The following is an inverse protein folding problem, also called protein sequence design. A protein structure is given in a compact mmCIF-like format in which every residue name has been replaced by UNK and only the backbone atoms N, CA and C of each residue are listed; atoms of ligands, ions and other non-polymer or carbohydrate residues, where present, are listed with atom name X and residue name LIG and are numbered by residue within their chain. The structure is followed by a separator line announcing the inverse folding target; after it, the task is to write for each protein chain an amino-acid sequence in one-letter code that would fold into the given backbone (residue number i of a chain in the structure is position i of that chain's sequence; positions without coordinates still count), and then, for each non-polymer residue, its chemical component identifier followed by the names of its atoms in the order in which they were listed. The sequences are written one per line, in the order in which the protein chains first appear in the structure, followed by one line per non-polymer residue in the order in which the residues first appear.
data_IF_703164586262
#
_entry.id   IF_703164586262
#
_cell.length_a   1.000
_cell.length_b   1.000
_cell.length_c   1.000
_cell.angle_alpha   90.00
_cell.angle_beta   90.00
_cell.angle_gamma   90.00
#
_symmetry.space_group_name_H-M   'P 1'
#
loop_
_entity.id
_entity.type
_entity.pdbx_description
1 polymer ?
#
# COMPACT_ATOMS: atom_id res chain seq x y z
N UNK A 1 22.05 10.94 -9.64
CA UNK A 1 21.46 11.86 -9.19
C UNK A 1 20.13 11.60 -10.06
N UNK A 2 18.92 11.87 -9.36
CA UNK A 2 17.84 11.73 -10.55
C UNK A 2 16.90 12.97 -10.23
N UNK A 3 16.08 13.26 -11.69
CA UNK A 3 15.10 13.88 -11.66
C UNK A 3 13.76 13.82 -11.38
N UNK A 4 13.06 14.60 -11.00
CA UNK A 4 11.21 13.78 -10.15
C UNK A 4 10.85 13.36 -11.39
N UNK A 5 10.35 13.83 -12.68
CA UNK A 5 10.20 12.84 -13.96
C UNK A 5 11.01 10.89 -14.10
N UNK A 6 12.09 11.24 -13.78
CA UNK A 6 12.75 10.12 -13.93
C UNK A 6 12.08 9.03 -12.42
N UNK A 7 12.11 9.73 -11.40
CA UNK A 7 11.56 9.04 -10.06
C UNK A 7 10.33 7.98 -10.62
N UNK A 8 9.31 9.47 -11.14
CA UNK A 8 7.59 9.29 -10.98
C UNK A 8 7.89 8.18 -12.03
N UNK A 9 8.71 7.98 -12.56
CA UNK A 9 8.62 6.52 -14.12
C UNK A 9 8.94 5.68 -13.24
N UNK A 10 9.95 5.64 -12.98
CA UNK A 10 11.00 4.49 -12.13
C UNK A 10 10.00 3.40 -10.99
N UNK A 11 9.28 4.83 -10.36
CA UNK A 11 9.06 4.10 -8.83
C UNK A 11 7.24 4.17 -9.04
N UNK A 12 6.66 4.46 -10.00
CA UNK A 12 5.10 4.88 -10.48
C UNK A 12 4.90 5.42 -9.24
N UNK A 13 5.37 6.74 -8.73
CA UNK A 13 4.75 7.43 -7.99
C UNK A 13 4.57 8.89 -8.50
N UNK A 14 3.19 9.74 -8.15
CA UNK A 14 3.12 10.48 -9.20
C UNK A 14 4.02 12.05 -7.82
N UNK A 15 4.43 13.04 -8.97
CA UNK A 15 4.80 13.99 -8.58
C UNK A 15 4.14 14.72 -7.52
N UNK A 16 3.13 15.01 -7.46
CA UNK A 16 2.46 15.51 -6.26
C UNK A 16 2.60 14.46 -5.00
N UNK A 17 2.44 13.26 -5.22
CA UNK A 17 3.08 11.99 -4.05
C UNK A 17 4.36 12.51 -3.76
N UNK A 18 5.27 13.00 -4.30
CA UNK A 18 6.47 13.08 -4.23
C UNK A 18 6.58 15.02 -3.51
N UNK A 19 5.68 15.60 -3.78
CA UNK A 19 5.69 16.69 -2.84
C UNK A 19 4.89 16.69 -1.91
N UNK A 20 4.19 15.77 -1.61
CA UNK A 20 3.31 15.70 -0.41
C UNK A 20 3.85 14.79 0.74
N UNK A 21 4.59 13.42 0.27
CA UNK A 21 5.69 13.31 1.27
C UNK A 21 6.82 14.04 1.74
N UNK A 22 7.50 15.28 1.17
CA UNK A 22 8.07 15.93 1.40
C UNK A 22 7.38 17.09 1.96
N UNK A 23 6.13 17.45 1.79
CA UNK A 23 5.17 18.40 2.59
C UNK A 23 5.50 17.53 3.82
N UNK A 24 4.62 16.44 4.24
CA UNK A 24 4.12 15.66 5.52
C UNK A 24 5.72 15.31 6.08
N UNK A 25 6.94 15.93 5.60
CA UNK A 25 8.10 15.05 5.98
C UNK A 25 8.55 13.54 5.95
N UNK A 26 7.43 12.90 5.61
CA UNK A 26 7.45 11.50 5.21
C UNK A 26 9.11 11.14 4.07
N UNK A 27 9.36 12.13 3.68
CA UNK A 27 10.80 12.37 3.30
C UNK A 27 11.16 13.59 3.47
N UNK A 28 12.80 13.64 3.66
CA UNK A 28 13.31 14.97 4.12
C UNK A 28 13.08 15.65 2.95
N UNK A 29 13.44 17.27 3.06
CA UNK A 29 14.02 18.57 2.01
C UNK A 29 14.49 17.74 0.86
N UNK A 30 14.05 17.49 -0.57
CA UNK A 30 15.04 17.30 -1.50
C UNK A 30 15.83 18.59 -2.07
N UNK A 31 17.27 17.97 -2.33
CA UNK A 31 17.62 19.12 -2.72
C UNK A 31 17.78 19.59 -3.71
N UNK A 32 18.10 20.77 -4.44
CA UNK A 32 17.87 21.34 -5.79
C UNK A 32 19.22 21.66 -7.00
N UNK A 33 19.07 21.16 -8.09
CA UNK A 33 20.21 21.09 -8.73
C UNK A 33 20.78 22.55 -8.89
N UNK A 34 21.77 23.31 -9.73
CA UNK A 34 22.06 24.27 -10.55
C UNK A 34 20.76 25.28 -11.13
N UNK A 35 20.18 24.33 -11.50
CA UNK A 35 18.62 25.33 -11.97
C UNK A 35 17.39 24.95 -11.01
N UNK A 36 17.38 24.82 -9.80
CA UNK A 36 16.58 25.04 -9.14
C UNK A 36 15.42 23.71 -8.94
N UNK A 37 15.92 22.60 -9.49
CA UNK A 37 14.61 21.60 -9.57
C UNK A 37 15.24 20.35 -8.76
N UNK A 38 14.49 19.68 -8.25
CA UNK A 38 14.38 19.07 -7.31
C UNK A 38 15.16 17.73 -7.77
N UNK A 39 16.35 17.12 -7.22
CA UNK A 39 17.36 16.34 -7.75
C UNK A 39 17.35 15.30 -6.60
N UNK A 40 17.36 14.02 -6.59
CA UNK A 40 17.04 12.99 -5.99
C UNK A 40 18.11 12.09 -5.89
N UNK A 41 18.39 11.93 -4.84
CA UNK A 41 19.67 11.01 -5.14
C UNK A 41 19.60 8.77 -4.36
N UNK A 42 20.50 8.49 -4.56
CA UNK A 42 19.91 6.65 -4.09
C UNK A 42 19.17 6.41 -2.53
N UNK A 43 19.58 7.63 -1.54
CA UNK A 43 19.34 7.37 -0.69
C UNK A 43 18.24 7.85 -0.63
N UNK A 44 17.33 8.80 -1.13
CA UNK A 44 16.14 9.28 -1.11
C UNK A 44 15.08 8.07 -2.10
N UNK A 45 15.88 7.61 -3.28
CA UNK A 45 14.85 6.35 -3.84
C UNK A 45 14.90 5.30 -2.67
N UNK A 46 15.62 5.17 -1.97
CA UNK A 46 15.95 3.55 -1.12
C UNK A 46 14.37 3.83 -0.10
N UNK A 47 14.32 5.26 0.55
CA UNK A 47 13.17 5.67 1.02
C UNK A 47 11.99 5.79 0.51
N UNK A 48 12.07 6.12 -0.39
CA UNK A 48 10.80 6.01 -1.87
C UNK A 48 10.28 4.63 -1.96
N UNK A 49 11.35 3.83 -1.94
CA UNK A 49 11.27 2.11 -2.33
C UNK A 49 10.39 1.41 -0.87
N UNK A 50 11.04 2.08 0.18
CA UNK A 50 10.43 1.45 1.63
C UNK A 50 9.31 2.26 1.86
N UNK A 51 9.09 3.26 1.48
CA UNK A 51 7.38 3.83 1.53
C UNK A 51 6.15 3.14 0.96
N UNK A 52 7.10 3.05 -0.30
CA UNK A 52 5.66 1.78 -1.49
C UNK A 52 5.58 0.46 -0.96
N UNK A 53 6.61 -0.41 -0.57
CA UNK A 53 6.37 -1.09 -0.17
C UNK A 53 5.52 -1.64 1.53
N UNK A 54 5.58 -0.58 2.13
CA UNK A 54 4.50 -0.82 3.68
C UNK A 54 3.53 -0.11 3.29
N UNK A 55 3.27 0.67 2.81
CA UNK A 55 2.13 1.13 1.69
C UNK A 55 0.87 -0.55 0.73
N UNK A 56 2.18 -0.96 0.46
CA UNK A 56 1.56 -2.23 -0.01
C UNK A 56 1.00 -3.23 0.80
N UNK A 57 1.59 -3.13 2.12
CA UNK A 57 1.69 -4.11 3.37
C UNK A 57 0.24 -3.81 4.14
N UNK A 58 -0.51 -2.46 3.83
CA UNK A 58 -1.51 -1.87 4.72
C UNK A 58 -1.49 -0.78 5.49
N UNK A 59 0.22 -0.59 5.84
CA UNK A 59 0.38 0.45 7.01
C UNK A 59 0.70 1.57 6.13
N UNK A 60 -0.51 2.47 7.33
CA UNK A 60 -0.87 4.36 7.17
C UNK A 60 0.49 4.80 6.79
N UNK A 61 0.32 5.97 6.39
CA UNK A 61 1.24 7.15 6.29
C UNK A 61 2.50 7.21 7.59
N UNK A 62 1.52 7.55 8.93
CA UNK A 62 1.70 7.23 9.97
C UNK A 62 2.47 6.32 10.47
N UNK A 63 2.22 5.26 10.37
CA UNK A 63 2.89 3.92 10.66
C UNK A 63 4.28 3.94 10.06
N UNK A 64 4.23 4.32 8.90
CA UNK A 64 5.47 4.23 8.24
C UNK A 64 6.46 5.54 8.66
N UNK A 65 6.15 6.59 9.27
CA UNK A 65 6.84 7.52 9.70
C UNK A 65 7.23 7.01 10.77
N UNK A 66 6.80 6.25 11.75
CA UNK A 66 6.97 5.70 12.66
C UNK A 66 8.10 4.94 12.38
N UNK A 67 8.03 3.77 11.24
CA UNK A 67 9.15 2.37 10.93
C UNK A 67 10.23 3.26 10.39
N UNK A 68 10.14 4.23 9.86
CA UNK A 68 11.48 5.22 9.18
C UNK A 68 12.16 5.92 9.94
N UNK A 69 12.01 6.50 11.34
CA UNK A 69 12.19 6.59 12.01
C UNK A 69 13.24 5.44 13.41
N UNK A 70 12.39 4.26 13.00
CA UNK A 70 13.27 3.25 13.63
C UNK A 70 14.28 2.55 12.91
N UNK A 71 14.31 3.02 11.31
CA UNK A 71 14.99 2.25 10.65
C UNK A 71 16.77 3.38 10.96
N UNK A 72 16.50 4.58 11.32
CA UNK A 72 17.16 5.34 12.10
C UNK A 72 18.22 4.87 12.79
N UNK A 73 17.37 4.65 13.75
CA UNK A 73 17.79 3.78 15.43
C UNK A 73 17.63 2.22 15.57
N UNK A 74 17.86 1.52 14.71
CA UNK A 74 17.45 -0.12 14.84
C UNK A 74 17.30 -0.73 16.57
N UNK A 75 18.00 -0.54 17.41
CA UNK A 75 18.08 -1.03 18.02
C UNK A 75 16.95 -1.58 19.56
N UNK A 76 16.45 -0.10 19.38
CA UNK A 76 16.10 0.62 20.81
C UNK A 76 14.02 0.03 20.35
N UNK A 77 14.13 0.19 19.01
CA UNK A 77 12.60 0.19 18.73
C UNK A 77 11.58 -1.06 17.67
N UNK A 78 12.81 -2.12 18.41
CA UNK A 78 12.39 -4.01 17.80
C UNK A 78 11.15 -4.42 18.38
N UNK A 79 10.85 -4.25 19.72
CA UNK A 79 9.36 -4.72 20.30
C UNK A 79 8.03 -3.90 19.28
N UNK A 80 8.34 -2.42 19.18
CA UNK A 80 7.37 -1.88 19.01
C UNK A 80 6.87 -2.16 16.81
N UNK A 81 8.42 -2.51 16.40
CA UNK A 81 8.26 -2.98 14.90
C UNK A 81 7.38 -3.65 14.97
N UNK A 82 7.92 -5.40 15.66
CA UNK A 82 7.26 -6.13 15.79
C UNK A 82 6.09 -6.15 16.07
N UNK A 83 5.35 -5.59 17.15
CA UNK A 83 3.70 -5.45 17.81
C UNK A 83 3.04 -4.95 15.94
N UNK A 84 3.66 -3.87 15.47
CA UNK A 84 2.99 -2.87 14.69
C UNK A 84 3.04 -4.15 13.64
N UNK A 85 4.00 -4.91 12.83
CA UNK A 85 3.73 -5.92 12.13
C UNK A 85 3.36 -7.28 11.78
N UNK A 86 3.06 -7.54 13.57
CA UNK A 86 2.22 -8.44 13.74
C UNK A 86 0.69 -8.07 13.56
N UNK A 87 0.08 -6.35 13.82
CA UNK A 87 -1.14 -5.96 13.91
C UNK A 87 -1.06 -5.88 12.58
N UNK A 88 -0.23 -5.53 11.59
CA UNK A 88 -0.75 -5.96 9.98
C UNK A 88 -0.77 -7.19 9.54
N UNK A 89 -0.10 -7.76 10.20
CA UNK A 89 -0.05 -9.35 9.51
C UNK A 89 -1.90 -10.23 10.01
N UNK A 90 -1.97 -9.99 11.27
CA UNK A 90 -3.66 -10.21 11.13
C UNK A 90 -4.83 -9.63 10.39
N UNK A 91 -4.57 -8.12 10.41
CA UNK A 91 -5.55 -7.60 9.53
C UNK A 91 -5.47 -8.06 7.90
N UNK A 92 -4.14 -8.53 7.63
CA UNK A 92 -4.13 -9.10 6.40
C UNK A 92 -4.58 -10.47 6.07
N UNK A 93 -4.31 -11.16 7.44
CA UNK A 93 -5.22 -12.48 7.32
C UNK A 93 -6.53 -12.74 7.71
N UNK A 94 -7.13 -11.03 7.77
CA UNK A 94 -8.55 -11.31 8.13
C UNK A 94 -9.14 -10.79 6.86
N UNK A 95 -8.42 -10.23 6.28
CA UNK A 95 -8.97 -9.56 4.72
C UNK A 95 -8.72 -10.69 3.84
N UNK A 96 -7.97 -11.91 4.33
CA UNK A 96 -7.86 -12.78 3.03
C UNK A 96 -9.30 -13.71 3.64
N UNK A 97 -8.97 -13.83 4.49
CA UNK A 97 -10.33 -15.03 4.87
C UNK A 97 -11.91 -14.48 4.56
N UNK A 98 -11.99 -13.20 4.63
CA UNK A 98 -13.09 -12.68 3.97
C UNK A 98 -13.12 -12.48 2.40
N UNK A 99 -11.85 -12.40 1.88
CA UNK A 99 -11.73 -12.23 0.38
C UNK A 99 -11.80 -13.85 -0.18
N UNK A 100 -11.53 -14.69 0.46
CA UNK A 100 -11.77 -16.03 0.43
C UNK A 100 -13.29 -16.62 -0.03
N UNK A 101 -13.87 -15.96 1.19
CA UNK A 101 -15.69 -16.24 1.17
C UNK A 101 -16.40 -15.71 0.38
N UNK A 102 -16.10 -14.90 0.04
CA UNK A 102 -16.93 -13.72 -1.19
C UNK A 102 -16.51 -14.65 -2.89
N UNK A 103 -14.69 -14.64 -2.72
CA UNK A 103 -14.61 -15.54 -3.66
C UNK A 103 -15.22 -16.84 -3.95
N UNK A 104 -15.70 -17.56 -2.72
CA UNK A 104 -16.49 -18.93 -2.46
C UNK A 104 -18.09 -18.59 -3.35
N UNK A 105 -18.32 -18.06 -2.74
CA UNK A 105 -20.29 -17.18 -3.21
C UNK A 105 -20.10 -17.08 -4.51
N UNK A 106 -19.04 -16.37 -4.63
CA UNK A 106 -19.32 -15.69 -6.23
C UNK A 106 -18.80 -16.82 -7.15
N UNK A 107 -18.14 -18.02 -6.79
CA UNK A 107 -18.10 -18.74 -7.56
C UNK A 107 -19.26 -19.90 -7.60
N UNK A 108 -20.06 -19.61 -6.42
CA UNK A 108 -21.29 -21.13 -6.29
C UNK A 108 -22.20 -20.19 -7.19
N UNK A 109 -22.15 -18.80 -6.99
CA UNK A 109 -23.44 -17.68 -8.44
C UNK A 109 -22.83 -18.07 -9.66
N UNK A 110 -21.40 -18.56 -10.15
CA UNK A 110 -21.43 -18.50 -11.44
C UNK A 110 -21.94 -19.95 -11.49
N UNK A 111 -21.36 -21.24 -11.44
CA UNK A 111 -21.98 -22.38 -11.25
C UNK A 111 -23.02 -22.31 -11.63
N UNK A 112 -24.17 -21.68 -10.70
CA UNK A 112 -26.09 -22.00 -10.33
C UNK A 112 -26.22 -21.10 -11.41
N UNK A 113 -25.31 -20.23 -12.42
CA UNK A 113 -26.31 -19.42 -13.40
C UNK A 113 -25.46 -20.06 -14.43
N UNK A 114 -24.82 -20.68 -14.85
CA UNK A 114 -24.59 -22.06 -16.03
C UNK A 114 -25.79 -22.82 -16.26
N UNK A 115 -26.45 -23.27 -15.05
CA UNK A 115 -27.66 -24.44 -15.14
C UNK A 115 -29.07 -23.83 -15.10
N UNK A 116 -29.17 -22.71 -14.56
CA UNK A 116 -30.02 -22.28 -14.52
C UNK A 116 -31.37 -21.56 -16.14
N UNK A 117 -32.71 -22.57 -16.05
CA UNK A 117 -33.34 -21.61 -17.47
C UNK A 117 -34.13 -20.77 -17.01
N UNK A 118 -34.70 -20.42 -15.84
CA UNK A 118 -35.69 -19.09 -15.26
C UNK A 118 -35.01 -18.24 -14.71
N UNK A 119 -34.33 -16.79 -14.56
CA UNK A 119 -34.25 -15.91 -13.23
C UNK A 119 -32.88 -16.15 -13.36
N UNK A 120 -31.96 -15.66 -12.58
CA UNK A 120 -30.31 -14.98 -12.29
C UNK A 120 -30.01 -14.90 -11.25
N UNK A 121 -29.16 -16.69 -10.58
CA UNK A 121 -29.38 -16.93 -9.41
C UNK A 121 -28.21 -15.85 -8.82
N UNK A 122 -27.49 -15.39 -10.02
CA UNK A 122 -26.00 -14.05 -9.28
C UNK A 122 -27.08 -12.91 -8.84
N UNK A 123 -27.80 -12.63 -9.52
CA UNK A 123 -28.61 -11.13 -8.96
C UNK A 123 -29.68 -11.94 -7.91
N UNK A 124 -30.25 -12.87 -7.69
CA UNK A 124 -31.17 -13.62 -6.43
C UNK A 124 -30.00 -13.47 -5.49
N UNK A 125 -28.94 -14.07 -5.78
CA UNK A 125 -28.03 -14.40 -4.41
C UNK A 125 -27.59 -12.94 -3.54
N UNK A 126 -27.41 -11.92 -4.76
CA UNK A 126 -26.61 -10.66 -4.18
C UNK A 126 -28.15 -9.93 -3.85
N UNK A 127 -29.33 -10.29 -4.32
CA UNK A 127 -30.81 -8.96 -3.52
C UNK A 127 -30.79 -9.71 -2.16
N UNK A 128 -29.74 -10.93 -1.71
CA UNK A 128 -30.44 -11.81 -0.61
C UNK A 128 -32.08 -12.26 -0.37
N UNK A 129 -31.97 -13.45 -0.79
CA UNK A 129 -33.33 -13.63 -0.92
C UNK A 129 -33.02 -14.93 0.49
N UNK A 130 -33.87 -14.36 1.46
CA UNK A 130 -34.08 -14.67 2.79
C UNK A 130 -34.00 -16.23 2.73
#
# INVERSE_FOLDING_TARGET
MYQIGEVTRRLNISADTLRYYEKIQLLPPIARNSSGLRSYCEKDLSRLKFIKRAQRMGFSLEEISKLLTFREAPQQAKPDIRKMAGDKLSDIEENLQELKMLRDELTLLIHLCTGSKDGCPIIDGLDGVD
#
